data_IF_500736265926
#
_entry.id   IF_500736265926
#
_cell.length_a   1.000
_cell.length_b   1.000
_cell.length_c   1.000
_cell.angle_alpha   90.00
_cell.angle_beta   90.00
_cell.angle_gamma   90.00
#
_symmetry.space_group_name_H-M   'P 1'
#
loop_
_entity.id
_entity.type
_entity.pdbx_description
1 polymer ?
#
# COMPACT_ATOMS: atom_id res chain seq x y z
N UNK A 1 13.02 26.75 -9.23
CA UNK A 1 13.58 25.44 -7.64
C UNK A 1 13.05 24.23 -8.36
N UNK A 2 13.88 23.75 -8.19
CA UNK A 2 13.51 22.00 -8.41
C UNK A 2 12.81 21.41 -7.22
N UNK A 3 12.21 20.87 -7.63
CA UNK A 3 11.17 19.92 -6.52
C UNK A 3 12.57 18.99 -5.48
N UNK A 4 11.71 19.15 -4.34
CA UNK A 4 12.91 18.20 -3.23
C UNK A 4 12.08 17.18 -3.63
N UNK A 5 13.13 15.90 -3.27
CA UNK A 5 12.68 14.53 -3.63
C UNK A 5 13.14 14.25 -1.44
N UNK A 6 12.07 12.99 -1.08
CA UNK A 6 12.18 13.33 -0.13
C UNK A 6 12.19 11.20 -0.15
N UNK A 7 12.97 10.43 0.50
CA UNK A 7 12.73 8.95 0.77
C UNK A 7 12.59 8.10 1.44
N UNK A 8 11.27 8.15 1.78
CA UNK A 8 10.60 7.16 2.71
C UNK A 8 10.68 5.90 3.06
N UNK A 9 10.99 5.51 4.06
CA UNK A 9 11.00 3.71 4.29
C UNK A 9 10.94 3.47 5.90
N UNK A 10 9.99 3.06 6.28
CA UNK A 10 9.32 2.57 7.29
C UNK A 10 10.86 1.75 7.89
N UNK A 11 10.70 1.95 9.50
CA UNK A 11 11.88 1.26 10.26
C UNK A 11 12.05 -0.13 9.93
N UNK A 12 10.80 -1.03 10.13
CA UNK A 12 10.86 -2.35 9.82
C UNK A 12 11.14 -2.67 8.32
N UNK A 13 11.87 -2.04 7.39
CA UNK A 13 11.84 -2.25 6.42
C UNK A 13 13.28 -3.09 6.25
N UNK A 14 13.34 -3.88 5.42
CA UNK A 14 14.87 -4.73 5.24
C UNK A 14 15.70 -3.84 4.61
N UNK A 15 16.92 -4.14 4.85
CA UNK A 15 18.24 -3.82 4.43
C UNK A 15 18.48 -4.50 3.39
N UNK A 16 18.85 -3.51 2.04
CA UNK A 16 19.52 -3.49 0.67
C UNK A 16 18.38 -4.23 0.12
N UNK A 17 16.89 -3.76 0.39
CA UNK A 17 16.05 -3.90 -1.06
C UNK A 17 16.18 -3.02 -2.24
N UNK A 18 16.26 -3.10 -3.09
CA UNK A 18 16.14 -2.35 -4.26
C UNK A 18 14.97 -1.37 -4.77
N UNK A 19 14.69 -0.72 -3.42
CA UNK A 19 13.41 0.34 -3.63
C UNK A 19 13.31 0.84 -2.26
N UNK A 20 12.79 2.17 -1.97
CA UNK A 20 12.12 3.00 -1.10
C UNK A 20 10.92 2.28 -0.73
N UNK A 21 10.02 2.85 0.63
CA UNK A 21 8.64 1.85 0.20
C UNK A 21 7.77 3.50 -0.09
N UNK A 22 8.00 4.99 -0.26
CA UNK A 22 7.90 5.93 -1.25
C UNK A 22 8.95 6.74 -1.56
N UNK A 23 8.38 7.55 -2.41
CA UNK A 23 9.31 8.51 -2.76
C UNK A 23 8.03 9.73 -2.97
N UNK A 24 8.94 11.15 -2.43
CA UNK A 24 8.06 12.06 -2.37
C UNK A 24 8.48 13.11 -3.29
N UNK A 25 7.82 13.55 -4.20
CA UNK A 25 8.69 14.57 -5.25
C UNK A 25 7.50 15.60 -4.75
N UNK A 26 7.84 16.58 -4.69
CA UNK A 26 6.94 17.88 -4.53
C UNK A 26 5.91 17.74 -3.35
N UNK A 27 4.86 17.99 -3.73
CA UNK A 27 3.58 17.18 -3.21
C UNK A 27 2.83 15.89 -3.36
N UNK A 28 3.58 15.45 -4.43
CA UNK A 28 3.23 14.16 -4.92
C UNK A 28 4.03 12.62 -4.08
N UNK A 29 3.05 12.04 -3.69
CA UNK A 29 3.68 10.48 -3.27
C UNK A 29 3.83 9.41 -3.66
N UNK A 30 4.75 8.88 -4.11
CA UNK A 30 4.38 7.61 -5.26
C UNK A 30 4.85 6.26 -4.02
N UNK A 31 3.81 5.79 -4.00
CA UNK A 31 4.09 4.62 -2.95
C UNK A 31 4.09 3.44 -4.00
N UNK A 32 5.53 2.55 -3.19
CA UNK A 32 5.76 1.16 -3.57
C UNK A 32 4.72 0.20 -3.36
N UNK A 33 4.83 -1.00 -4.45
CA UNK A 33 3.64 -2.09 -3.91
C UNK A 33 4.45 -2.47 -2.53
N UNK A 34 3.26 -2.97 -1.86
CA UNK A 34 3.44 -3.46 -0.64
C UNK A 34 2.33 -4.67 -0.50
N UNK A 35 2.71 -5.73 0.52
CA UNK A 35 2.32 -7.22 0.73
C UNK A 35 1.84 -6.62 2.39
N UNK A 36 0.80 -7.42 2.75
CA UNK A 36 0.14 -7.72 4.06
C UNK A 36 1.21 -8.56 4.91
N UNK A 37 2.55 -8.48 5.22
CA UNK A 37 3.41 -9.16 6.13
C UNK A 37 2.69 -9.26 7.14
N UNK A 38 2.88 -10.11 8.26
CA UNK A 38 2.94 -10.18 9.35
C UNK A 38 4.18 -9.52 10.04
N UNK A 39 4.04 -8.51 11.55
CA UNK A 39 5.00 -7.49 11.27
C UNK A 39 6.44 -8.26 11.88
N UNK A 40 7.48 -8.15 11.06
CA UNK A 40 8.78 -8.33 10.95
C UNK A 40 9.35 -9.26 10.46
N UNK A 41 7.97 -9.99 9.45
CA UNK A 41 8.59 -11.23 8.92
C UNK A 41 8.39 -11.24 6.91
N UNK A 42 8.41 -12.23 6.84
CA UNK A 42 7.92 -11.85 4.96
C UNK A 42 6.48 -13.22 4.92
N UNK A 43 5.82 -13.29 5.76
CA UNK A 43 4.67 -14.53 5.93
C UNK A 43 3.41 -13.42 5.70
N UNK A 44 2.60 -13.82 4.88
CA UNK A 44 0.80 -13.53 4.96
C UNK A 44 0.75 -14.25 6.04
N UNK A 45 -0.68 -13.50 6.59
CA UNK A 45 -1.48 -14.01 7.43
C UNK A 45 -2.18 -15.21 6.35
N UNK A 46 -2.79 -16.21 7.58
CA UNK A 46 -3.84 -17.40 6.84
C UNK A 46 -5.14 -16.86 6.42
N UNK A 47 -5.69 -15.57 7.08
CA UNK A 47 -6.74 -14.81 6.99
C UNK A 47 -6.54 -13.81 5.69
N UNK A 48 -7.40 -13.91 4.45
CA UNK A 48 -7.45 -12.89 3.36
C UNK A 48 -7.24 -11.41 4.33
N UNK A 49 -8.64 -11.25 4.94
CA UNK A 49 -9.16 -9.98 5.53
C UNK A 49 -7.72 -9.07 6.26
N UNK A 50 -7.32 -10.49 7.26
CA UNK A 50 -5.64 -9.87 8.12
C UNK A 50 -4.87 -9.67 7.34
N UNK A 51 -4.60 -10.43 5.95
CA UNK A 51 -3.54 -9.70 4.98
C UNK A 51 -4.02 -8.33 4.33
N UNK A 52 -5.12 -8.00 4.67
CA UNK A 52 -5.52 -6.85 3.46
C UNK A 52 -5.36 -5.70 4.62
N UNK A 53 -5.24 -5.56 6.11
CA UNK A 53 -5.57 -5.33 7.26
C UNK A 53 -4.06 -4.80 6.93
N UNK A 54 -3.10 -5.68 7.10
CA UNK A 54 -1.69 -5.71 7.78
C UNK A 54 -1.33 -4.86 6.26
N UNK A 55 -1.37 -4.81 5.43
CA UNK A 55 -1.08 -4.01 3.82
C UNK A 55 -1.76 -2.82 4.31
N UNK A 56 -3.28 -2.27 4.36
CA UNK A 56 -3.93 -1.21 4.49
C UNK A 56 -3.12 -0.34 5.84
N UNK A 57 -2.93 -0.94 6.92
CA UNK A 57 -1.81 -0.17 7.85
C UNK A 57 -0.27 -0.05 7.55
N UNK A 58 0.07 -0.73 6.62
CA UNK A 58 1.32 -0.39 6.40
C UNK A 58 1.13 0.61 4.84
N UNK A 59 0.28 0.53 4.78
CA UNK A 59 0.09 1.89 3.50
C UNK A 59 0.26 3.58 4.50
N UNK A 60 -0.85 2.84 5.40
CA UNK A 60 -1.23 4.15 6.29
C UNK A 60 -0.05 4.65 7.18
N UNK A 61 0.78 3.68 7.78
CA UNK A 61 2.15 3.79 7.75
C UNK A 61 3.33 4.90 7.05
N UNK A 62 3.18 4.39 5.90
CA UNK A 62 4.12 5.28 5.04
C UNK A 62 3.37 6.60 4.72
N UNK A 63 2.02 6.64 4.21
CA UNK A 63 1.10 8.13 3.87
C UNK A 63 1.52 8.90 5.59
N UNK A 64 1.33 8.66 6.85
CA UNK A 64 1.96 9.10 7.69
C UNK A 64 3.60 10.05 7.87
N UNK A 65 4.22 8.99 7.61
CA UNK A 65 5.63 9.40 7.69
C UNK A 65 5.77 10.24 6.24
N UNK A 66 4.65 10.66 5.48
CA UNK A 66 5.19 11.78 5.09
C UNK A 66 4.31 12.80 5.33
N UNK A 67 3.72 12.46 6.25
CA UNK A 67 2.69 13.82 6.52
C UNK A 67 1.25 14.29 6.04
N UNK A 68 0.85 12.71 5.43
CA UNK A 68 -0.13 12.96 4.82
C UNK A 68 -0.91 11.30 5.25
N UNK A 69 -2.28 11.36 4.61
CA UNK A 69 -3.16 10.71 5.39
C UNK A 69 -3.79 9.83 4.15
N UNK A 70 -4.90 8.56 4.27
CA UNK A 70 -5.25 7.72 3.75
C UNK A 70 -6.12 8.60 2.38
N UNK A 71 -7.14 9.80 2.81
CA UNK A 71 -8.14 10.68 2.66
C UNK A 71 -6.76 11.31 1.22
N UNK A 72 -5.75 11.70 1.43
CA UNK A 72 -4.80 11.86 0.22
C UNK A 72 -5.02 11.25 -0.71
N UNK A 73 -4.42 10.05 -1.08
CA UNK A 73 -4.44 8.84 -2.25
C UNK A 73 -5.50 9.59 -3.23
N UNK A 74 -5.06 9.57 -4.67
CA UNK A 74 -5.72 9.69 -5.54
C UNK A 74 -6.06 8.98 -6.73
N UNK A 75 -4.91 7.73 -6.51
CA UNK A 75 -5.06 6.46 -7.04
C UNK A 75 -4.26 5.45 -6.52
N UNK A 76 -5.30 4.55 -6.92
CA UNK A 76 -4.44 2.91 -6.15
C UNK A 76 -4.67 2.06 -7.34
N UNK A 77 -3.64 0.88 -7.44
CA UNK A 77 -3.40 -0.28 -8.02
C UNK A 77 -3.57 -1.48 -7.17
N UNK A 78 -4.43 -2.36 -6.95
CA UNK A 78 -4.14 -3.51 -6.34
C UNK A 78 -4.05 -4.66 -7.31
N UNK A 79 -3.24 -5.48 -7.09
CA UNK A 79 -3.10 -6.92 -7.62
C UNK A 79 -3.51 -7.46 -6.59
N UNK A 80 -4.49 -8.69 -7.02
CA UNK A 80 -4.59 -10.08 -6.56
C UNK A 80 -4.47 -11.15 -6.97
N UNK A 81 -3.96 -12.02 -6.58
CA UNK A 81 -3.88 -13.39 -6.87
C UNK A 81 -4.94 -14.50 -7.31
N UNK A 82 -6.39 -14.22 -6.73
CA UNK A 82 -7.30 -14.68 -6.17
C UNK A 82 -8.58 -14.06 -6.34
N UNK A 83 -9.10 -13.54 -7.73
CA UNK A 83 -10.32 -12.50 -7.62
C UNK A 83 -10.98 -12.68 -6.96
N UNK A 84 -11.63 -13.55 -6.87
CA UNK A 84 -12.81 -14.45 -6.32
C UNK A 84 -12.64 -13.72 -4.62
N UNK A 85 -11.57 -12.85 -4.16
CA UNK A 85 -11.21 -12.29 -3.05
C UNK A 85 -11.79 -11.16 -2.78
N UNK A 86 -12.41 -10.57 -4.28
CA UNK A 86 -12.82 -8.96 -4.36
C UNK A 86 -13.63 -8.72 -3.01
N UNK A 87 -14.41 -9.09 -3.01
CA UNK A 87 -15.27 -8.69 -1.94
C UNK A 87 -14.56 -8.63 -0.24
N UNK A 88 -14.22 -9.67 0.00
CA UNK A 88 -13.04 -9.67 1.19
C UNK A 88 -12.50 -8.73 0.98
N UNK A 89 -11.88 -8.15 0.29
CA UNK A 89 -10.36 -7.05 0.49
C UNK A 89 -11.52 -5.53 0.35
N UNK A 90 -12.55 -5.90 -0.65
CA UNK A 90 -12.94 -4.27 -0.19
C UNK A 90 -13.63 -4.49 0.86
N UNK A 91 -13.82 -4.52 1.87
CA UNK A 91 -14.74 -4.70 3.54
C UNK A 91 -13.50 -4.65 4.00
N UNK A 92 -12.52 -4.58 4.14
CA UNK A 92 -11.29 -4.09 4.81
C UNK A 92 -11.41 -2.93 4.15
N UNK A 93 -10.87 -2.70 3.06
CA UNK A 93 -10.36 -1.57 1.97
C UNK A 93 -10.72 -0.54 2.46
N UNK A 94 -12.35 -0.59 2.43
CA UNK A 94 -13.09 0.21 2.81
C UNK A 94 -13.15 1.51 3.73
N UNK A 95 -12.54 0.66 5.00
CA UNK A 95 -13.35 0.74 6.35
C UNK A 95 -11.81 1.98 6.53
N UNK A 96 -10.70 1.95 5.44
CA UNK A 96 -9.39 3.00 5.83
C UNK A 96 -9.83 4.51 5.55
N UNK A 97 -11.38 4.70 4.29
CA UNK A 97 -11.01 6.17 3.78
C UNK A 97 -12.54 6.96 4.32
N UNK A 98 -12.40 8.05 4.67
CA UNK A 98 -13.16 8.70 5.81
C UNK A 98 -14.48 9.52 4.87
N UNK A 99 -13.60 10.34 3.79
CA UNK A 99 -14.24 11.11 2.83
C UNK A 99 -14.60 10.88 1.62
N UNK A 100 -13.07 10.40 0.72
CA UNK A 100 -13.18 10.41 -0.39
C UNK A 100 -12.29 9.45 -0.90
N UNK A 101 -12.77 7.85 -1.94
CA UNK A 101 -12.13 7.21 -2.15
C UNK A 101 -11.22 7.25 -3.35
N UNK A 102 -10.27 6.71 -3.58
CA UNK A 102 -9.35 7.06 -4.99
C UNK A 102 -9.83 6.24 -6.35
N UNK A 103 -9.66 6.67 -7.43
CA UNK A 103 -9.55 6.36 -8.50
C UNK A 103 -8.87 4.87 -8.44
N UNK A 104 -9.24 3.48 -8.54
CA UNK A 104 -8.70 2.62 -8.49
C UNK A 104 -8.50 1.80 -9.03
N UNK A 105 -7.46 0.59 -9.63
CA UNK A 105 -8.07 -0.59 -10.54
C UNK A 105 -8.19 -1.94 -9.54
N UNK A 106 -8.43 -2.70 -9.46
CA UNK A 106 -8.15 -4.18 -9.35
C UNK A 106 -7.82 -5.14 -10.57
N UNK A 107 -6.69 -5.89 -9.69
CA UNK A 107 -6.61 -6.69 -11.39
C UNK A 107 -6.17 -8.20 -10.78
N UNK A 108 -6.47 -9.11 -11.54
CA UNK A 108 -5.84 -9.93 -11.37
C UNK A 108 -4.62 -10.14 -11.83
N UNK A 109 -3.91 -10.98 -10.87
CA UNK A 109 -2.20 -11.04 -11.36
C UNK A 109 -1.54 -12.69 -11.20
N UNK A 110 -0.85 -12.89 -11.55
CA UNK A 110 -0.09 -14.17 -11.13
C UNK A 110 0.33 -14.09 -10.18
N UNK A 111 0.97 -15.61 -9.73
CA UNK A 111 1.77 -15.64 -8.29
C UNK A 111 2.29 -14.51 -7.78
N UNK A 112 1.82 -13.44 -6.92
CA UNK A 112 2.75 -12.76 -6.04
C UNK A 112 3.57 -13.10 -5.15
N UNK A 113 5.01 -12.23 -4.72
CA UNK A 113 5.59 -12.61 -4.13
C UNK A 113 5.70 -13.56 -2.43
N UNK A 114 5.91 -14.21 -1.98
CA UNK A 114 6.12 -14.60 -0.64
C UNK A 114 4.33 -15.57 -0.75
N UNK A 115 3.97 -15.83 -1.65
CA UNK A 115 2.43 -16.62 -1.52
C UNK A 115 1.54 -15.24 -1.41
N UNK A 116 1.46 -14.11 -1.17
CA UNK A 116 0.82 -13.05 -1.10
C UNK A 116 -0.70 -13.06 -1.86
N UNK A 117 -1.39 -12.76 -1.25
CA UNK A 117 -2.64 -12.74 -2.45
C UNK A 117 -3.02 -11.29 -2.74
N UNK A 118 -2.30 -10.53 -1.72
CA UNK A 118 -2.77 -8.72 -2.39
C UNK A 118 -1.67 -8.17 -2.59
N UNK A 119 -1.71 -6.96 -3.44
CA UNK A 119 -0.24 -5.95 -3.47
C UNK A 119 -0.50 -4.97 -3.73
N UNK A 120 -0.31 -3.74 -3.03
CA UNK A 120 -1.42 -2.61 -3.43
C UNK A 120 -0.15 -1.30 -3.68
N UNK A 121 -0.28 -0.78 -5.00
CA UNK A 121 0.49 0.71 -4.97
C UNK A 121 0.08 1.57 -5.15
N UNK A 122 -0.08 2.86 -5.11
CA UNK A 122 -0.87 3.97 -5.46
C UNK A 122 0.33 5.78 -5.05
N UNK A 123 -0.73 6.26 -5.30
CA UNK A 123 -0.34 7.73 -5.16
C UNK A 123 -1.12 8.84 -4.48
N UNK A 124 -0.28 9.65 -3.86
CA UNK A 124 -0.87 10.41 -3.11
C UNK A 124 -0.54 11.74 -3.28
N UNK A 125 -1.42 12.70 -2.79
CA UNK A 125 -1.24 14.29 -3.45
C UNK A 125 -1.90 14.95 -2.06
N UNK A 126 -0.62 15.82 -1.56
CA UNK A 126 -0.83 16.89 -0.26
C UNK A 126 -2.04 17.88 -0.63
N UNK A 127 -2.39 17.74 0.24
CA UNK A 127 -4.11 19.07 0.03
C UNK A 127 -3.29 20.36 0.52
#
# INVERSE_FOLDING_TARGET
MSPTRRYINLPDKGANLPFHDAVLAGDTLYLSGRIGFEAGTHKVPAEPEQEARNLMDGIQAVLREAGMSMDDLVQVQIYCSDVSLFERFNKVYGEYFKRELPARAFLGSGPLLFGARFEMMGIAVKR
#
